data_IF_523382408192
#
_entry.id   IF_523382408192
#
_cell.length_a   1.000
_cell.length_b   1.000
_cell.length_c   1.000
_cell.angle_alpha   90.00
_cell.angle_beta   90.00
_cell.angle_gamma   90.00
#
_symmetry.space_group_name_H-M   'P 1'
#
loop_
_entity.id
_entity.type
_entity.pdbx_description
1 polymer ?
#
# COMPACT_ATOMS: atom_id res chain seq x y z
N UNK A 1 -1.50 -54.09 20.28
CA UNK A 1 -1.60 -54.87 19.22
C UNK A 1 -1.17 -56.23 20.01
N UNK A 2 -1.33 -57.27 19.65
CA UNK A 2 -1.06 -58.65 20.45
C UNK A 2 0.64 -59.22 19.83
N UNK A 3 0.94 -60.18 20.16
CA UNK A 3 2.53 -60.77 20.03
C UNK A 3 2.67 -61.04 18.82
N UNK A 4 1.57 -61.39 18.06
CA UNK A 4 2.19 -61.74 16.54
C UNK A 4 1.53 -60.37 15.15
N UNK A 5 1.31 -58.70 16.53
CA UNK A 5 1.43 -57.70 15.50
C UNK A 5 0.04 -57.37 14.95
N UNK A 6 -0.78 -58.08 15.47
CA UNK A 6 -2.74 -57.71 15.27
C UNK A 6 -3.16 -56.51 16.31
N UNK A 7 -3.95 -55.67 15.41
CA UNK A 7 -4.01 -54.58 16.26
C UNK A 7 -5.10 -55.13 17.21
N UNK A 8 -5.12 -55.28 18.61
CA UNK A 8 -6.20 -55.94 19.65
C UNK A 8 -7.16 -54.61 20.50
N UNK A 9 -6.58 -53.22 20.15
CA UNK A 9 -7.32 -52.23 20.60
C UNK A 9 -6.74 -51.45 20.32
N UNK A 10 -7.68 -49.66 20.47
CA UNK A 10 -7.33 -48.27 20.40
C UNK A 10 -8.09 -47.73 21.43
N UNK A 11 -6.49 -46.84 21.84
CA UNK A 11 -6.62 -46.05 22.75
C UNK A 11 -6.89 -44.44 22.64
N UNK A 12 -7.78 -43.60 22.96
CA UNK A 12 -7.94 -42.58 22.42
C UNK A 12 -7.97 -41.80 23.84
N UNK A 13 -7.74 -40.44 23.40
CA UNK A 13 -7.87 -39.21 24.52
C UNK A 13 -9.34 -37.70 23.18
N UNK A 14 -10.04 -37.53 24.77
CA UNK A 14 -10.78 -36.95 24.01
C UNK A 14 -10.74 -35.60 25.01
N UNK A 15 -10.38 -34.59 24.72
CA UNK A 15 -9.90 -32.97 24.94
C UNK A 15 -11.26 -32.32 24.44
N UNK A 16 -11.63 -31.30 25.07
CA UNK A 16 -12.72 -30.68 24.85
C UNK A 16 -11.59 -29.53 24.71
N UNK A 17 -12.25 -28.99 23.14
CA UNK A 17 -11.32 -27.85 22.85
C UNK A 17 -12.33 -26.52 22.00
N UNK A 18 -13.55 -26.66 22.80
CA UNK A 18 -14.63 -25.68 22.13
C UNK A 18 -13.66 -24.08 22.69
N UNK A 19 -13.50 -24.03 23.57
CA UNK A 19 -12.84 -23.15 24.27
C UNK A 19 -11.93 -22.32 23.34
N UNK A 20 -10.34 -23.09 22.83
CA UNK A 20 -9.64 -22.75 21.96
C UNK A 20 -10.29 -22.43 20.72
N UNK A 21 -11.26 -23.20 20.18
CA UNK A 21 -11.62 -22.95 18.78
C UNK A 21 -12.52 -21.76 18.80
N UNK A 22 -13.25 -21.23 20.00
CA UNK A 22 -14.09 -20.18 19.89
C UNK A 22 -12.49 -19.00 19.80
N UNK A 23 -12.17 -18.54 20.92
CA UNK A 23 -10.80 -18.00 21.24
C UNK A 23 -9.98 -17.44 19.45
N UNK A 24 -10.02 -18.69 18.60
CA UNK A 24 -9.27 -18.60 17.18
C UNK A 24 -10.56 -17.87 16.68
N UNK A 25 -11.41 -18.16 16.17
CA UNK A 25 -12.39 -17.53 15.13
C UNK A 25 -12.66 -16.20 15.64
N UNK A 26 -12.73 -15.78 17.65
CA UNK A 26 -12.57 -14.55 17.54
C UNK A 26 -11.59 -13.73 17.30
N UNK A 27 -10.51 -14.00 17.63
CA UNK A 27 -9.09 -13.63 16.79
C UNK A 27 -9.04 -13.42 15.55
N UNK A 28 -9.68 -14.63 14.38
CA UNK A 28 -9.49 -14.22 13.30
C UNK A 28 -10.71 -12.92 13.01
N UNK A 29 -11.53 -13.01 13.80
CA UNK A 29 -12.62 -11.94 13.18
C UNK A 29 -12.17 -10.56 13.77
N UNK A 30 -11.30 -10.47 14.87
CA UNK A 30 -10.76 -9.45 15.22
C UNK A 30 -9.49 -9.07 13.71
N UNK A 31 -8.87 -9.79 13.86
CA UNK A 31 -7.73 -9.76 12.62
C UNK A 31 -8.53 -8.59 11.39
N UNK A 32 -9.31 -9.63 11.06
CA UNK A 32 -10.44 -9.14 9.86
C UNK A 32 -11.29 -7.86 10.06
N UNK A 33 -11.39 -6.90 11.06
CA UNK A 33 -11.93 -6.13 11.74
C UNK A 33 -10.97 -5.05 11.51
N UNK A 34 -9.70 -5.21 12.63
CA UNK A 34 -8.61 -4.70 12.04
C UNK A 34 -7.82 -3.84 10.63
N UNK A 35 -7.80 -5.39 9.93
CA UNK A 35 -7.66 -5.05 8.61
C UNK A 35 -8.65 -3.70 7.67
N UNK A 36 -9.73 -4.58 7.87
CA UNK A 36 -11.16 -3.33 7.05
C UNK A 36 -10.97 -2.05 7.81
N UNK A 37 -10.79 -2.13 8.86
CA UNK A 37 -10.08 -0.63 9.89
C UNK A 37 -9.38 0.26 9.17
N UNK A 38 -8.39 -0.39 9.26
CA UNK A 38 -6.90 0.51 8.50
C UNK A 38 -7.55 0.42 6.70
N UNK A 39 -7.90 0.25 6.21
CA UNK A 39 -8.01 0.34 4.53
C UNK A 39 -9.02 1.46 4.61
N UNK A 40 -9.77 1.37 5.35
CA UNK A 40 -11.38 2.31 5.52
C UNK A 40 -10.50 3.75 6.10
N UNK A 41 -9.30 3.87 6.83
CA UNK A 41 -8.73 4.48 7.35
C UNK A 41 -7.68 5.22 6.40
N UNK A 42 -6.86 4.89 5.79
CA UNK A 42 -6.21 4.88 4.55
C UNK A 42 -6.91 5.14 3.47
N UNK A 43 -8.08 4.94 3.27
CA UNK A 43 -9.25 5.58 2.08
C UNK A 43 -9.35 7.28 2.82
N UNK A 44 -9.50 7.21 3.64
CA UNK A 44 -10.17 8.52 4.09
C UNK A 44 -9.26 9.44 3.84
N UNK A 45 -7.79 9.05 4.03
CA UNK A 45 -6.82 9.70 3.94
C UNK A 45 -6.67 10.44 2.46
N UNK A 46 -7.04 8.90 1.90
CA UNK A 46 -6.67 9.43 -0.12
C UNK A 46 -7.85 10.60 -0.20
N UNK A 47 -9.39 10.16 0.40
CA UNK A 47 -9.95 11.04 -0.27
C UNK A 47 -9.90 12.49 0.39
N UNK A 48 -9.54 12.55 1.44
CA UNK A 48 -9.19 14.30 1.82
C UNK A 48 -7.98 14.95 1.36
N UNK A 49 -6.98 14.41 0.69
CA UNK A 49 -6.47 14.41 -0.03
C UNK A 49 -6.98 15.26 -1.66
N UNK A 50 -7.72 14.33 -2.18
CA UNK A 50 -8.74 14.48 -3.44
C UNK A 50 -9.52 15.47 -3.18
N UNK A 51 -10.08 15.89 -2.13
CA UNK A 51 -11.20 16.94 -1.85
C UNK A 51 -10.11 18.27 -1.81
N UNK A 52 -8.78 18.61 -1.88
CA UNK A 52 -8.19 19.35 -2.23
C UNK A 52 -7.74 19.99 -4.13
N UNK A 53 -7.26 18.84 -4.26
CA UNK A 53 -7.63 18.60 -5.99
C UNK A 53 -8.45 18.07 -6.81
N UNK A 54 -9.90 18.94 -6.68
CA UNK A 54 -10.94 18.32 -7.78
C UNK A 54 -11.08 17.67 -9.22
N UNK A 55 -9.20 17.63 -9.79
CA UNK A 55 -9.35 16.95 -10.76
C UNK A 55 -8.87 15.63 -10.59
N UNK A 56 -8.84 15.16 -9.29
CA UNK A 56 -8.01 13.95 -8.81
C UNK A 56 -9.20 13.10 -8.53
N UNK A 57 -10.40 13.10 -8.41
CA UNK A 57 -11.93 12.09 -7.87
C UNK A 57 -11.43 10.81 -8.45
N UNK A 58 -11.46 10.09 -7.39
CA UNK A 58 -11.18 8.31 -7.60
C UNK A 58 -9.79 7.96 -8.27
N UNK A 59 -9.36 8.57 -8.80
CA UNK A 59 -7.93 8.86 -9.76
C UNK A 59 -6.76 7.75 -8.90
N UNK A 60 -6.63 8.05 -7.54
CA UNK A 60 -5.56 7.22 -6.65
C UNK A 60 -6.15 5.62 -6.46
N UNK A 61 -7.73 5.45 -6.79
CA UNK A 61 -8.65 4.07 -7.10
C UNK A 61 -8.43 3.30 -7.99
N UNK A 62 -8.26 4.38 -9.26
CA UNK A 62 -7.71 3.64 -10.74
C UNK A 62 -6.48 3.43 -11.17
N UNK A 63 -5.56 4.31 -10.42
CA UNK A 63 -3.94 3.78 -10.05
C UNK A 63 -3.47 2.73 -9.61
N UNK A 64 -4.13 2.46 -8.40
CA UNK A 64 -4.02 1.58 -7.66
C UNK A 64 -4.54 -0.01 -8.47
N UNK A 65 -5.45 -0.07 -9.24
CA UNK A 65 -6.55 -0.97 -9.50
C UNK A 65 -5.36 -1.00 -10.65
N UNK A 66 -4.63 0.14 -11.54
CA UNK A 66 -3.91 -0.41 -12.66
C UNK A 66 -2.92 -1.09 -12.37
N UNK A 67 -2.13 -0.37 -11.15
CA UNK A 67 -0.51 -1.30 -10.65
C UNK A 67 -0.78 -2.38 -10.16
N UNK A 68 -1.71 -2.86 -9.59
CA UNK A 68 -2.32 -4.19 -9.15
C UNK A 68 -2.50 -5.19 -9.70
N UNK A 69 -3.12 -5.10 -11.36
CA UNK A 69 -3.42 -5.38 -12.45
C UNK A 69 -1.80 -5.90 -13.28
N UNK A 70 -0.87 -4.86 -13.19
CA UNK A 70 0.43 -5.12 -13.71
C UNK A 70 0.83 -5.85 -12.72
N UNK A 71 1.20 -6.00 -11.59
CA UNK A 71 2.04 -6.41 -10.88
C UNK A 71 1.70 -7.80 -10.53
N UNK A 72 -0.01 -8.42 -11.05
CA UNK A 72 -0.71 -9.72 -11.21
C UNK A 72 -0.22 -10.26 -12.36
N UNK A 73 0.12 -9.71 -13.39
CA UNK A 73 0.82 -9.76 -14.55
C UNK A 73 1.92 -10.36 -14.59
N UNK A 74 2.72 -10.00 -13.47
CA UNK A 74 4.17 -10.21 -13.50
C UNK A 74 4.45 -11.04 -12.62
N UNK A 75 3.37 -11.77 -11.68
CA UNK A 75 3.32 -13.24 -10.68
C UNK A 75 3.77 -12.97 -9.82
N UNK A 76 3.77 -11.29 -9.15
CA UNK A 76 3.91 -10.62 -7.99
C UNK A 76 3.28 -11.54 -7.01
N UNK A 77 3.67 -12.13 -5.62
CA UNK A 77 3.10 -12.46 -4.37
C UNK A 77 2.13 -11.47 -4.23
N UNK A 78 0.36 -12.16 -4.01
CA UNK A 78 0.09 -11.10 -3.23
C UNK A 78 0.31 -10.24 -2.46
N UNK A 79 0.81 -11.04 -1.32
CA UNK A 79 1.71 -10.26 -0.12
C UNK A 79 1.91 -8.93 -0.36
N UNK A 80 2.76 -8.36 -1.96
CA UNK A 80 3.39 -7.19 -2.44
C UNK A 80 2.23 -6.32 -3.17
N UNK A 81 1.36 -7.36 -3.56
CA UNK A 81 0.39 -6.57 -4.15
C UNK A 81 -0.53 -5.75 -3.50
N UNK A 82 -0.47 -6.66 -2.17
CA UNK A 82 -1.26 -6.10 -1.51
C UNK A 82 -0.61 -4.11 -0.56
N UNK A 83 0.35 -4.45 -0.64
CA UNK A 83 1.49 -3.64 -0.04
C UNK A 83 1.21 -2.29 -1.52
N UNK A 84 1.45 -3.08 -2.65
CA UNK A 84 1.41 -1.76 -3.36
C UNK A 84 -0.19 -1.22 -4.01
N UNK A 85 -1.17 -1.73 -3.79
CA UNK A 85 -2.37 -1.24 -3.27
C UNK A 85 -2.32 -0.22 -2.36
N UNK A 86 -1.71 -0.71 -0.92
CA UNK A 86 -1.91 0.39 -0.16
C UNK A 86 -1.44 1.76 -0.56
N UNK A 87 0.13 1.12 -1.29
CA UNK A 87 1.00 2.37 -1.42
C UNK A 87 0.27 3.52 -2.88
N UNK A 88 -0.53 2.88 -3.73
CA UNK A 88 -0.88 3.50 -4.68
C UNK A 88 -2.09 4.24 -4.50
N UNK A 89 -3.21 4.05 -3.25
CA UNK A 89 -4.15 4.73 -2.58
C UNK A 89 -3.81 6.18 -2.08
N UNK A 90 -2.48 6.35 -1.23
CA UNK A 90 -1.94 6.93 -0.98
C UNK A 90 -0.64 7.62 -1.45
N UNK A 91 -0.16 7.47 -2.73
CA UNK A 91 1.18 8.29 -3.27
C UNK A 91 1.11 9.81 -3.01
N UNK A 92 0.02 10.11 -3.44
CA UNK A 92 -0.60 11.75 -3.40
C UNK A 92 -0.38 12.41 -2.41
N UNK A 93 -0.61 11.56 -1.07
CA UNK A 93 -0.57 12.13 0.04
C UNK A 93 -0.03 13.45 0.44
N UNK A 94 1.53 13.38 -0.16
CA UNK A 94 2.20 14.72 0.03
C UNK A 94 1.64 15.70 -0.24
N UNK A 95 0.85 16.14 -1.30
CA UNK A 95 0.01 17.10 -2.02
C UNK A 95 -0.91 18.02 -1.31
N UNK A 96 -0.65 17.34 0.40
CA UNK A 96 -1.73 18.31 1.62
C UNK A 96 -0.71 19.64 2.22
N UNK A 97 0.85 19.35 1.86
CA UNK A 97 1.66 20.10 1.76
C UNK A 97 2.06 21.29 0.95
N UNK A 98 1.05 20.97 -0.12
CA UNK A 98 1.17 22.25 -1.36
C UNK A 98 -0.33 23.37 -1.11
N UNK A 99 0.44 24.35 -1.73
CA UNK A 99 -0.56 25.42 -1.61
C UNK A 99 -1.53 24.78 -2.44
N UNK A 100 -3.05 25.16 -2.36
CA UNK A 100 -4.05 24.75 -3.28
C UNK A 100 -4.26 25.65 -4.40
N UNK A 101 -3.63 26.97 -4.26
CA UNK A 101 -3.85 28.08 -5.52
C UNK A 101 -2.89 27.36 -6.86
N UNK A 102 -1.96 26.37 -6.63
CA UNK A 102 -0.90 25.85 -6.91
C UNK A 102 -1.42 24.44 -7.64
N UNK A 103 -1.87 23.84 -7.22
CA UNK A 103 -2.85 22.49 -7.40
C UNK A 103 -4.14 22.77 -7.92
N UNK A 104 -4.80 23.78 -7.86
CA UNK A 104 -6.25 23.79 -8.55
C UNK A 104 -5.99 24.88 -10.02
N UNK A 105 -4.92 25.38 -10.03
CA UNK A 105 -4.37 26.74 -11.19
C UNK A 105 -4.82 25.92 -12.27
N UNK A 106 -5.57 26.93 -12.99
CA UNK A 106 -6.51 26.50 -14.55
C UNK A 106 -5.55 26.56 -15.53
N UNK A 107 -4.05 26.32 -15.68
CA UNK A 107 -2.93 27.47 -16.44
C UNK A 107 -1.95 26.38 -16.30
N UNK A 108 -1.10 26.06 -17.16
CA UNK A 108 -0.15 25.18 -17.05
C UNK A 108 0.87 26.03 -15.76
N UNK A 109 1.70 25.22 -14.80
CA UNK A 109 2.41 25.80 -14.20
C UNK A 109 3.60 26.01 -14.63
N UNK A 110 3.96 27.00 -14.11
CA UNK A 110 5.89 27.82 -14.52
C UNK A 110 6.30 26.77 -14.09
N UNK A 111 7.72 26.92 -14.29
CA UNK A 111 8.68 25.64 -13.66
C UNK A 111 8.72 26.00 -12.15
N UNK A 112 8.65 26.98 -11.76
CA UNK A 112 8.95 27.17 -10.17
C UNK A 112 7.95 26.73 -9.41
N UNK A 113 6.79 27.00 -9.90
CA UNK A 113 5.60 26.16 -9.10
C UNK A 113 5.36 24.54 -9.12
N UNK A 114 5.91 24.12 -10.40
CA UNK A 114 6.33 22.66 -10.83
C UNK A 114 7.28 22.10 -9.64
N UNK A 115 8.49 23.31 -9.68
CA UNK A 115 9.19 22.30 -8.05
C UNK A 115 8.64 22.07 -7.12
N UNK A 116 7.66 23.32 -6.68
CA UNK A 116 6.49 23.01 -5.25
C UNK A 116 5.99 22.09 -5.35
N UNK A 117 5.10 21.49 -6.62
CA UNK A 117 4.31 20.44 -6.48
C UNK A 117 5.29 19.01 -6.44
N UNK A 118 6.38 19.66 -6.95
CA UNK A 118 7.16 17.78 -6.76
C UNK A 118 7.69 17.76 -5.68
N UNK A 119 7.67 18.55 -4.38
CA UNK A 119 8.14 17.91 -2.81
C UNK A 119 7.09 17.35 -2.20
N UNK A 120 6.01 17.10 -3.12
CA UNK A 120 5.07 16.32 -2.40
C UNK A 120 5.43 14.73 -2.42
N UNK A 121 6.43 14.55 -3.30
CA UNK A 121 6.79 12.93 -3.07
C UNK A 121 7.79 13.21 -1.39
N UNK A 122 8.40 13.79 -1.26
CA UNK A 122 9.20 13.98 -0.09
C UNK A 122 8.46 14.13 1.10
N UNK A 123 7.19 15.05 1.13
CA UNK A 123 6.24 15.47 1.89
C UNK A 123 5.52 13.86 2.48
N UNK A 124 5.02 13.09 1.41
CA UNK A 124 4.09 11.83 1.11
C UNK A 124 5.23 10.64 2.36
N UNK A 125 6.36 10.88 1.67
CA UNK A 125 7.76 10.47 2.65
C UNK A 125 7.53 10.22 4.00
N UNK A 126 8.14 11.44 4.28
CA UNK A 126 7.70 12.58 6.02
C UNK A 126 6.77 12.39 6.77
N UNK A 127 5.46 12.06 5.97
CA UNK A 127 4.34 11.47 7.02
C UNK A 127 4.40 10.30 7.19
N UNK A 128 4.60 9.56 6.25
CA UNK A 128 4.50 7.67 6.30
C UNK A 128 5.57 7.28 6.85
N UNK A 129 6.86 7.69 7.01
CA UNK A 129 8.05 6.70 7.48
C UNK A 129 7.95 6.22 8.58
N UNK A 130 7.12 6.94 9.93
CA UNK A 130 7.21 6.69 11.22
C UNK A 130 6.43 5.62 11.28
N UNK A 131 5.76 5.13 10.25
CA UNK A 131 4.52 4.33 10.56
C UNK A 131 5.31 2.84 10.20
N UNK A 132 4.83 2.01 11.06
CA UNK A 132 5.37 0.64 10.97
C UNK A 132 4.02 -0.19 9.62
N UNK A 133 4.02 0.10 8.75
CA UNK A 133 3.81 -0.94 6.91
C UNK A 133 4.60 -2.34 7.60
N UNK A 134 4.14 -3.51 6.92
CA UNK A 134 4.51 -4.94 6.85
C UNK A 134 5.38 -4.44 5.44
N UNK A 135 5.10 -3.32 4.73
CA UNK A 135 5.64 -2.99 3.62
C UNK A 135 6.20 -2.27 3.07
N UNK A 136 7.31 -1.97 2.24
CA UNK A 136 7.79 0.01 1.80
C UNK A 136 7.29 0.94 1.64
N UNK A 137 5.91 0.93 2.11
CA UNK A 137 5.35 2.03 1.36
C UNK A 137 5.72 3.45 1.56
N UNK A 138 6.50 4.23 2.54
CA UNK A 138 6.83 5.17 2.34
C UNK A 138 8.02 5.25 1.71
N UNK A 139 8.82 4.32 1.08
CA UNK A 139 9.82 4.29 -0.29
C UNK A 139 9.18 4.41 -1.26
N UNK A 140 7.96 3.52 -1.77
CA UNK A 140 7.19 3.69 -2.54
C UNK A 140 6.71 5.03 -3.58
N UNK A 141 6.07 5.33 -2.01
CA UNK A 141 5.91 7.09 -2.29
C UNK A 141 6.60 8.10 -2.56
N UNK A 142 7.92 7.82 -2.02
CA UNK A 142 9.26 8.78 -2.53
C UNK A 142 9.28 8.92 -3.54
N UNK A 143 9.19 7.35 -4.32
CA UNK A 143 10.17 6.97 -6.04
C UNK A 143 8.98 6.90 -6.84
N UNK A 144 7.82 7.51 -6.64
CA UNK A 144 6.42 7.11 -7.65
C UNK A 144 6.67 7.83 -9.05
N UNK A 145 7.53 8.86 -8.58
CA UNK A 145 7.93 9.89 -9.59
C UNK A 145 9.34 9.90 -10.31
N UNK A 146 10.64 8.66 -9.85
CA UNK A 146 11.33 7.83 -10.35
C UNK A 146 10.81 7.65 -12.24
N UNK A 147 12.07 7.68 -12.53
CA UNK A 147 12.17 7.10 -14.01
C UNK A 147 13.30 6.35 -14.21
N UNK A 148 12.92 5.21 -15.22
CA UNK A 148 14.02 4.24 -15.34
C UNK A 148 15.31 5.12 -15.79
N UNK A 149 15.39 6.03 -16.49
CA UNK A 149 16.53 6.83 -16.99
C UNK A 149 17.05 7.88 -16.38
N UNK A 150 16.82 7.86 -14.65
CA UNK A 150 16.72 8.99 -13.69
C UNK A 150 16.52 10.24 -14.23
N UNK A 151 15.66 10.36 -14.79
CA UNK A 151 14.79 11.68 -15.10
C UNK A 151 13.92 12.56 -14.40
N UNK A 152 13.60 11.39 -13.22
CA UNK A 152 12.52 11.60 -12.58
C UNK A 152 12.79 12.13 -11.27
N UNK A 153 12.40 12.14 -10.31
CA UNK A 153 11.95 13.49 -8.98
C UNK A 153 11.67 12.59 -7.67
N UNK A 154 12.24 12.47 -6.21
CA UNK A 154 13.55 13.94 -6.40
C UNK A 154 14.45 13.65 -6.11
N UNK A 155 15.29 12.19 -6.42
CA UNK A 155 16.67 11.70 -5.61
C UNK A 155 17.40 11.37 -7.09
N UNK A 156 16.54 11.22 -8.45
CA UNK A 156 17.14 10.81 -9.94
C UNK A 156 17.64 9.78 -9.75
N UNK A 157 16.80 8.40 -9.17
CA UNK A 157 17.16 6.96 -9.28
C UNK A 157 16.92 6.58 -10.44
N UNK A 158 17.83 5.66 -11.14
CA UNK A 158 18.16 4.31 -12.50
C UNK A 158 17.70 3.82 -11.83
N UNK A 159 17.05 2.39 -13.12
CA UNK A 159 16.75 1.39 -13.34
C UNK A 159 16.50 0.27 -11.78
N UNK A 160 17.71 0.06 -11.35
CA UNK A 160 18.12 -0.41 -10.07
C UNK A 160 18.06 -0.23 -8.84
N UNK A 161 18.22 1.58 -8.68
CA UNK A 161 18.04 2.03 -7.33
C UNK A 161 16.67 1.93 -7.20
N UNK A 162 15.62 1.96 -7.69
CA UNK A 162 14.72 1.70 -7.65
C UNK A 162 13.53 0.73 -7.36
N UNK A 163 12.80 0.70 -6.08
CA UNK A 163 11.69 -0.98 -6.05
C UNK A 163 11.00 -1.09 -7.10
N UNK A 164 10.89 -2.56 -7.45
CA UNK A 164 9.51 -2.79 -8.44
C UNK A 164 8.75 -2.04 -8.39
N UNK A 165 7.72 -2.17 -7.22
CA UNK A 165 6.42 -1.58 -6.77
C UNK A 165 6.54 -0.01 -7.47
N UNK A 166 7.86 0.64 -7.20
CA UNK A 166 7.90 2.29 -7.39
C UNK A 166 7.28 1.69 -8.92
N UNK A 167 8.19 1.16 -9.76
CA UNK A 167 8.16 1.70 -11.13
C UNK A 167 6.97 0.80 -11.48
N UNK A 168 6.19 0.23 -11.08
CA UNK A 168 4.92 0.12 -11.52
C UNK A 168 3.70 0.84 -11.37
N UNK A 169 3.92 1.43 -9.73
CA UNK A 169 3.48 2.73 -9.83
C UNK A 169 3.72 3.79 -10.42
N UNK A 170 5.40 4.07 -10.86
CA UNK A 170 5.32 5.18 -12.14
C UNK A 170 4.51 6.28 -12.60
N UNK A 171 4.05 7.77 -11.89
CA UNK A 171 2.93 8.12 -12.57
C UNK A 171 3.85 9.85 -13.48
#
# INVERSE_FOLDING_TARGET
KDAEGKTTGFRGVVRDITEIKKMEKERQESLEHLRQTLESTVHAMAVTVESRDPYTAGHQRRVADLACAIAAMMDLEKSRIDGLRMASIIHDLGKISIPTEILTKPTKLTAIEFEIVKTHAQAGYEILKDIVFPWPIARIVLEHHEKIDGSGYPHHLKGDDTLLESKILTV
#
